data_IF_375194713063
#
_entry.id   IF_375194713063
#
_cell.length_a   1.000
_cell.length_b   1.000
_cell.length_c   1.000
_cell.angle_alpha   90.00
_cell.angle_beta   90.00
_cell.angle_gamma   90.00
#
_symmetry.space_group_name_H-M   'P 1'
#
loop_
_entity.id
_entity.type
_entity.pdbx_description
1 polymer ?
#
# COMPACT_ATOMS: atom_id res chain seq x y z
N UNK A 1 -26.80 -33.47 2.06
CA UNK A 1 -27.51 -32.17 1.76
C UNK A 1 -27.73 -32.33 0.32
N UNK A 2 -29.12 -31.62 0.22
CA UNK A 2 -29.70 -31.60 -1.44
C UNK A 2 -29.16 -30.86 -2.48
N UNK A 3 -29.33 -30.68 -3.68
CA UNK A 3 -28.73 -29.92 -4.39
C UNK A 3 -29.53 -28.45 -3.92
N UNK A 4 -30.68 -28.28 -4.09
CA UNK A 4 -31.00 -26.98 -3.37
C UNK A 4 -31.06 -26.66 -2.56
N UNK A 5 -30.54 -27.14 -1.38
CA UNK A 5 -29.86 -26.89 0.04
C UNK A 5 -28.78 -26.13 -0.06
N UNK A 6 -27.96 -26.98 -0.95
CA UNK A 6 -26.46 -26.34 -1.51
C UNK A 6 -26.64 -25.23 -2.13
N UNK A 7 -27.59 -24.84 -3.16
CA UNK A 7 -27.70 -23.58 -3.60
C UNK A 7 -27.95 -22.53 -3.04
N UNK A 8 -28.78 -22.74 -2.06
CA UNK A 8 -29.28 -21.33 -1.34
C UNK A 8 -28.11 -21.07 -0.46
N UNK A 9 -26.93 -21.63 0.50
CA UNK A 9 -26.42 -21.66 1.05
C UNK A 9 -25.09 -21.06 -0.07
N UNK A 10 -24.89 -21.11 -1.27
CA UNK A 10 -23.47 -21.00 -2.02
C UNK A 10 -24.50 -19.00 -2.34
N UNK A 11 -25.75 -19.06 -2.60
CA UNK A 11 -26.04 -17.80 -2.81
C UNK A 11 -26.41 -17.23 -1.64
N UNK A 12 -26.69 -16.64 -0.38
CA UNK A 12 -26.26 -16.08 0.71
C UNK A 12 -25.35 -15.93 1.19
N UNK A 13 -23.88 -16.89 0.69
CA UNK A 13 -22.26 -16.37 0.66
C UNK A 13 -21.71 -15.52 -0.60
N UNK A 14 -22.40 -15.65 -1.89
CA UNK A 14 -22.42 -14.25 -2.73
C UNK A 14 -23.07 -12.94 -2.44
N UNK A 15 -23.92 -13.24 -1.54
CA UNK A 15 -24.67 -11.68 -1.24
C UNK A 15 -23.61 -10.99 -0.01
N UNK A 16 -23.13 -11.69 0.61
CA UNK A 16 -22.52 -10.94 2.25
C UNK A 16 -20.79 -10.87 1.64
N UNK A 17 -20.72 -11.78 0.40
CA UNK A 17 -18.70 -12.14 0.77
C UNK A 17 -18.40 -10.69 -0.32
N UNK A 18 -19.10 -9.59 -0.94
CA UNK A 18 -18.58 -8.03 -1.53
C UNK A 18 -18.52 -7.53 -0.29
N UNK A 19 -19.23 -7.43 0.94
CA UNK A 19 -18.99 -6.82 1.79
C UNK A 19 -17.92 -6.92 3.02
N UNK A 20 -17.67 -8.43 3.00
CA UNK A 20 -16.23 -8.52 3.70
C UNK A 20 -15.14 -8.71 3.15
N UNK A 21 -14.79 -8.48 1.91
CA UNK A 21 -14.04 -8.33 1.17
C UNK A 21 -13.32 -6.77 1.34
N UNK A 22 -14.87 -6.12 1.48
CA UNK A 22 -14.48 -4.44 1.01
C UNK A 22 -13.90 -3.92 2.09
N UNK A 23 -14.69 -4.43 3.29
CA UNK A 23 -15.03 -3.53 4.76
C UNK A 23 -14.39 -4.42 5.89
N UNK A 24 -14.22 -6.09 5.55
CA UNK A 24 -14.22 -7.18 6.59
C UNK A 24 -14.83 -7.44 7.33
N UNK A 25 -16.32 -7.16 7.02
CA UNK A 25 -17.59 -6.58 7.58
C UNK A 25 -18.64 -7.28 7.27
N UNK A 26 -19.33 -7.62 7.42
CA UNK A 26 -20.83 -8.05 7.00
C UNK A 26 -21.75 -6.57 6.58
N UNK A 27 -21.75 -6.34 4.96
CA UNK A 27 -22.21 -5.16 4.36
C UNK A 27 -24.02 -5.91 3.55
N UNK A 28 -24.51 -5.16 3.73
CA UNK A 28 -26.06 -5.37 2.43
C UNK A 28 -25.55 -4.92 1.40
N UNK A 29 -25.77 -5.99 0.50
CA UNK A 29 -25.31 -5.78 -0.92
C UNK A 29 -25.43 -4.00 -1.45
N UNK A 30 -26.64 -3.73 -1.20
CA UNK A 30 -27.09 -2.61 -1.72
C UNK A 30 -26.30 -1.29 -1.58
N UNK A 31 -25.75 -1.39 -0.18
CA UNK A 31 -24.74 -0.47 0.37
C UNK A 31 -23.08 -0.83 0.00
N UNK A 32 -22.85 -1.76 -0.85
CA UNK A 32 -21.35 -2.21 -1.26
C UNK A 32 -21.30 -1.19 -2.08
N UNK A 33 -22.14 -0.94 -2.79
CA UNK A 33 -21.84 0.07 -4.23
C UNK A 33 -21.86 1.93 -3.51
N UNK A 34 -22.45 1.98 -2.28
CA UNK A 34 -22.47 3.30 -1.56
C UNK A 34 -20.12 3.72 -1.72
N UNK A 35 -20.41 5.21 -1.67
CA UNK A 35 -18.91 5.51 -1.95
C UNK A 35 -18.33 5.50 -0.35
N UNK A 36 -19.32 5.93 0.76
CA UNK A 36 -18.66 5.80 2.55
C UNK A 36 -20.18 4.69 3.03
N UNK A 37 -19.55 3.78 3.63
CA UNK A 37 -20.48 3.14 4.50
C UNK A 37 -20.52 3.03 5.83
N UNK A 38 -21.47 4.03 6.67
CA UNK A 38 -21.97 4.26 7.59
C UNK A 38 -21.60 2.98 8.99
N UNK A 39 -20.38 3.26 9.62
CA UNK A 39 -19.94 2.18 10.82
C UNK A 39 -21.04 1.33 11.46
N UNK A 40 -22.17 2.37 11.92
CA UNK A 40 -23.36 1.40 11.99
C UNK A 40 -24.14 0.49 11.59
N UNK A 41 -24.04 0.38 10.17
CA UNK A 41 -24.36 -0.62 9.14
C UNK A 41 -23.18 -1.94 8.96
N UNK A 42 -22.51 -1.36 9.44
CA UNK A 42 -21.39 -2.74 9.33
C UNK A 42 -21.47 -3.58 10.51
N UNK A 43 -21.55 -4.91 10.04
CA UNK A 43 -21.97 -6.14 11.37
C UNK A 43 -20.79 -7.12 10.99
N UNK A 44 -20.12 -7.63 12.74
CA UNK A 44 -19.12 -8.28 12.67
C UNK A 44 -19.28 -9.61 11.92
N UNK A 45 -18.08 -9.91 11.52
CA UNK A 45 -17.97 -11.10 11.18
C UNK A 45 -17.73 -12.62 12.23
N UNK A 46 -19.10 -13.29 12.62
CA UNK A 46 -18.77 -14.14 13.70
C UNK A 46 -17.81 -15.41 13.02
N UNK A 47 -17.40 -16.03 14.38
CA UNK A 47 -17.09 -17.22 14.22
C UNK A 47 -18.37 -17.79 14.18
N UNK A 48 -18.12 -19.28 13.47
CA UNK A 48 -19.20 -20.31 13.71
C UNK A 48 -19.18 -21.24 15.05
N UNK A 49 -20.02 -21.18 15.99
CA UNK A 49 -20.29 -21.88 17.25
C UNK A 49 -20.26 -20.98 17.98
N UNK A 50 -19.23 -20.45 18.18
CA UNK A 50 -18.92 -19.39 19.39
C UNK A 50 -19.48 -18.05 19.36
N UNK A 51 -19.85 -17.13 18.29
CA UNK A 51 -20.56 -16.04 17.72
C UNK A 51 -19.95 -15.19 18.38
N UNK A 52 -18.52 -15.40 18.49
CA UNK A 52 -17.41 -14.35 18.56
C UNK A 52 -17.20 -13.33 17.55
N UNK A 53 -16.59 -12.37 17.90
CA UNK A 53 -15.81 -11.77 16.31
C UNK A 53 -14.63 -12.32 15.81
N UNK A 54 -14.74 -12.87 14.46
CA UNK A 54 -13.78 -13.38 13.90
C UNK A 54 -12.69 -12.61 13.76
N UNK A 55 -11.62 -12.42 14.42
CA UNK A 55 -10.34 -12.14 14.80
C UNK A 55 -8.89 -12.89 14.20
N UNK A 56 -8.42 -12.20 13.27
CA UNK A 56 -7.25 -12.89 12.66
C UNK A 56 -5.56 -12.07 13.54
N UNK A 57 -4.56 -12.64 14.56
CA UNK A 57 -4.38 -11.89 15.48
C UNK A 57 -2.45 -11.87 14.65
N UNK A 58 -1.83 -10.64 14.88
CA UNK A 58 -0.78 -10.79 14.10
C UNK A 58 0.39 -12.04 14.08
N UNK A 59 0.05 -12.65 15.59
CA UNK A 59 0.86 -13.95 15.85
C UNK A 59 0.12 -14.51 14.23
N UNK A 60 -0.74 -15.23 14.18
CA UNK A 60 -1.21 -15.63 13.52
C UNK A 60 -1.10 -15.67 12.05
N UNK A 61 -0.57 -14.31 11.72
CA UNK A 61 -0.44 -13.92 10.38
C UNK A 61 1.35 -14.21 10.17
N UNK A 62 2.03 -14.42 11.05
CA UNK A 62 3.45 -14.32 11.14
C UNK A 62 3.58 -16.22 11.37
N UNK A 63 2.31 -16.70 12.00
CA UNK A 63 2.86 -18.05 11.15
C UNK A 63 2.78 -18.97 10.05
N UNK A 64 1.50 -18.32 9.71
CA UNK A 64 1.54 -18.93 8.36
C UNK A 64 1.56 -18.22 7.26
N UNK A 65 2.65 -17.26 7.24
CA UNK A 65 3.09 -16.45 6.78
C UNK A 65 4.76 -16.11 7.55
N UNK A 66 5.75 -17.10 7.46
CA UNK A 66 6.94 -17.24 8.08
C UNK A 66 7.61 -15.90 6.90
N UNK A 67 7.75 -16.03 6.08
CA UNK A 67 8.89 -15.13 5.11
C UNK A 67 8.33 -13.98 5.04
N UNK A 68 7.17 -13.52 5.67
CA UNK A 68 6.77 -11.89 5.82
C UNK A 68 7.63 -11.58 7.81
N UNK A 69 7.52 -12.56 8.17
CA UNK A 69 7.47 -12.50 10.01
C UNK A 69 8.15 -10.95 10.19
N UNK A 70 9.90 -11.36 10.26
CA UNK A 70 10.65 -10.16 10.25
C UNK A 70 10.66 -8.80 9.68
N UNK A 71 9.63 -8.33 8.73
CA UNK A 71 9.21 -7.56 8.29
C UNK A 71 8.02 -6.83 9.05
N UNK A 72 7.31 -7.78 9.30
CA UNK A 72 6.20 -7.69 10.18
C UNK A 72 6.22 -7.29 11.42
N UNK A 73 6.90 -8.01 12.44
CA UNK A 73 7.88 -7.32 13.47
C UNK A 73 8.65 -6.28 13.56
N UNK A 74 9.40 -5.88 12.47
CA UNK A 74 9.73 -4.33 12.49
C UNK A 74 8.66 -3.71 12.60
N UNK A 75 7.30 -3.36 11.59
CA UNK A 75 6.50 -2.62 11.35
C UNK A 75 5.87 -2.88 12.51
N UNK A 76 5.48 -3.81 13.26
CA UNK A 76 4.63 -3.80 14.54
C UNK A 76 5.35 -2.93 15.44
N UNK A 77 6.93 -3.11 15.81
CA UNK A 77 7.55 -2.18 16.51
C UNK A 77 6.98 -1.00 16.47
N UNK A 78 6.28 0.21 15.37
CA UNK A 78 5.99 1.29 15.83
C UNK A 78 4.74 1.75 15.32
N UNK A 79 3.64 0.53 14.60
CA UNK A 79 2.56 0.21 14.12
C UNK A 79 1.67 -1.01 14.48
N UNK A 80 1.17 -0.32 15.81
CA UNK A 80 0.56 -2.01 16.54
C UNK A 80 -0.36 -2.68 15.37
N UNK A 81 -0.40 -3.60 14.88
CA UNK A 81 -0.75 -3.89 13.60
C UNK A 81 -2.51 -4.91 13.94
N UNK A 82 -2.18 -5.01 15.20
CA UNK A 82 -3.23 -5.91 16.32
C UNK A 82 -4.55 -4.75 16.36
N UNK A 83 -4.21 -3.47 16.56
CA UNK A 83 -4.76 -2.14 16.86
C UNK A 83 -5.68 -1.44 15.56
N UNK A 84 -5.09 -2.14 14.12
CA UNK A 84 -5.71 -1.80 13.25
C UNK A 84 -7.19 -2.67 12.94
N UNK A 85 -8.13 -1.70 13.09
CA UNK A 85 -9.57 -2.73 12.94
C UNK A 85 -9.92 -2.66 11.13
N UNK A 86 -10.39 -3.96 10.98
CA UNK A 86 -10.82 -4.20 9.85
C UNK A 86 -11.34 -3.42 9.15
N UNK A 87 -12.77 -2.84 9.97
CA UNK A 87 -13.47 -2.17 9.10
C UNK A 87 -13.10 -0.04 8.62
N UNK A 88 -11.51 0.23 9.36
CA UNK A 88 -10.74 1.00 9.28
C UNK A 88 -10.04 0.58 7.93
N UNK A 89 -10.27 0.09 7.30
CA UNK A 89 -9.48 -0.87 5.53
C UNK A 89 -10.44 -1.34 5.08
N UNK A 90 -11.27 0.22 4.55
CA UNK A 90 -12.37 0.14 3.41
C UNK A 90 -11.57 -0.05 2.17
N UNK A 91 -11.88 -1.00 1.12
CA UNK A 91 -11.34 -0.54 -0.23
C UNK A 91 -12.20 0.14 -1.39
N UNK A 92 -12.86 0.52 -0.66
CA UNK A 92 -14.11 1.55 -1.61
C UNK A 92 -14.79 1.47 -2.55
N UNK A 93 -15.03 -0.07 -2.85
CA UNK A 93 -15.19 -0.75 -4.57
C UNK A 93 -15.59 -2.14 -3.77
N UNK A 94 -16.59 -2.64 -4.72
CA UNK A 94 -17.43 -4.01 -4.93
C UNK A 94 -16.07 -4.85 -5.57
N UNK A 95 -14.70 -5.56 -4.80
CA UNK A 95 -14.01 -6.29 -5.18
C UNK A 95 -14.37 -7.64 -5.93
N UNK A 96 -15.72 -7.90 -5.71
CA UNK A 96 -16.16 -9.23 -6.65
C UNK A 96 -16.92 -8.60 -8.14
N UNK A 97 -16.52 -7.41 -8.21
CA UNK A 97 -16.76 -6.94 -9.68
C UNK A 97 -15.54 -6.38 -10.33
N UNK A 98 -14.10 -6.96 -9.49
CA UNK A 98 -13.02 -5.88 -10.21
C UNK A 98 -12.71 -6.56 -11.74
N UNK A 99 -12.39 -5.95 -12.25
CA UNK A 99 -11.85 -6.78 -13.71
C UNK A 99 -10.75 -5.29 -14.16
N UNK A 100 -10.16 -5.74 -15.59
CA UNK A 100 -8.89 -5.38 -15.74
C UNK A 100 -9.51 -3.67 -16.41
N UNK A 101 -10.80 -3.51 -16.12
CA UNK A 101 -10.96 -2.25 -16.79
C UNK A 101 -11.57 -0.70 -15.72
N UNK A 102 -10.89 -1.43 -14.64
CA UNK A 102 -11.06 -0.99 -13.25
C UNK A 102 -9.55 -0.15 -12.54
N UNK A 103 -8.85 0.05 -13.43
CA UNK A 103 -7.30 0.57 -12.90
C UNK A 103 -7.34 1.20 -12.18
N UNK A 104 -8.30 2.58 -12.78
CA UNK A 104 -8.21 3.56 -11.74
C UNK A 104 -8.72 3.88 -10.62
N UNK A 105 -10.18 2.65 -10.03
CA UNK A 105 -10.48 2.32 -9.06
C UNK A 105 -9.19 1.75 -8.01
N UNK A 106 -8.74 1.21 -8.67
CA UNK A 106 -7.35 0.08 -8.17
C UNK A 106 -6.19 0.94 -7.79
N UNK A 107 -5.96 1.82 -7.96
CA UNK A 107 -4.70 2.98 -8.50
C UNK A 107 -5.41 4.29 -7.28
N UNK A 108 -6.76 4.55 -7.34
CA UNK A 108 -7.23 5.70 -5.82
C UNK A 108 -6.84 4.68 -4.67
N UNK A 109 -7.09 3.81 -4.70
CA UNK A 109 -7.26 3.10 -3.53
C UNK A 109 -5.90 2.83 -2.81
N UNK A 110 -5.06 2.37 -3.74
CA UNK A 110 -3.75 1.88 -3.35
C UNK A 110 -3.00 3.61 -3.08
N UNK A 111 -3.56 4.74 -3.46
CA UNK A 111 -3.62 5.90 -3.02
C UNK A 111 -4.00 6.32 -1.84
N UNK A 112 -5.47 5.94 -1.29
CA UNK A 112 -5.92 5.91 0.05
C UNK A 112 -5.59 5.38 0.85
N UNK A 113 -4.76 4.21 0.53
CA UNK A 113 -4.62 3.07 1.31
C UNK A 113 -2.78 3.84 2.13
N UNK A 114 -2.67 4.10 1.12
CA UNK A 114 -1.03 4.94 1.60
C UNK A 114 -1.15 6.03 2.22
N UNK A 115 -2.10 6.77 2.24
CA UNK A 115 -2.50 8.03 2.84
C UNK A 115 -2.59 7.70 4.46
N UNK A 116 -3.52 6.57 4.21
CA UNK A 116 -4.23 6.02 5.35
C UNK A 116 -2.56 5.44 6.64
N UNK A 117 -1.79 4.48 5.92
CA UNK A 117 -0.62 4.29 6.29
C UNK A 117 0.61 5.51 6.40
N UNK A 118 0.72 6.60 5.78
CA UNK A 118 1.48 7.21 6.20
C UNK A 118 0.74 8.48 7.14
N UNK A 119 -0.46 8.47 7.79
CA UNK A 119 -0.87 9.27 8.77
C UNK A 119 -0.67 8.39 10.02
N UNK A 120 -0.95 6.73 10.26
CA UNK A 120 -0.26 5.88 11.20
C UNK A 120 1.26 6.35 11.15
N UNK A 121 2.21 6.74 10.26
CA UNK A 121 3.34 6.94 11.11
C UNK A 121 3.65 8.60 11.16
N UNK A 122 2.72 9.07 11.05
CA UNK A 122 2.82 10.54 11.26
C UNK A 122 3.45 11.36 10.12
N UNK A 123 3.22 11.50 9.06
CA UNK A 123 3.76 11.82 7.83
C UNK A 123 1.94 12.01 6.96
N UNK A 124 2.18 13.42 6.53
CA UNK A 124 1.30 14.15 5.93
C UNK A 124 1.30 14.10 4.29
N UNK A 125 0.19 13.25 4.15
CA UNK A 125 0.66 12.82 2.22
C UNK A 125 0.66 14.73 1.50
N UNK A 126 1.42 14.32 0.32
CA UNK A 126 1.56 15.81 -0.07
C UNK A 126 2.65 17.25 0.59
N UNK A 127 3.03 16.62 2.02
CA UNK A 127 3.81 17.86 2.56
C UNK A 127 5.14 17.05 3.38
N UNK A 128 4.79 16.03 3.77
CA UNK A 128 5.94 15.54 4.01
C UNK A 128 6.48 14.78 3.15
N UNK A 129 8.28 14.70 3.72
CA UNK A 129 9.47 14.30 2.80
C UNK A 129 9.19 12.35 2.79
N UNK A 130 8.51 12.09 1.71
CA UNK A 130 8.65 10.73 1.44
C UNK A 130 9.71 10.19 0.44
N UNK A 131 10.52 9.23 1.21
CA UNK A 131 11.85 8.40 1.26
C UNK A 131 11.11 7.03 0.49
N UNK A 132 12.28 6.20 -0.30
CA UNK A 132 12.29 4.97 -0.49
C UNK A 132 11.87 3.95 0.70
N UNK A 133 12.63 4.16 1.80
CA UNK A 133 11.92 3.36 2.97
C UNK A 133 10.68 3.41 3.59
N UNK A 134 10.05 4.74 3.44
CA UNK A 134 7.90 5.13 3.33
C UNK A 134 7.79 3.83 2.74
N UNK A 135 8.11 3.74 1.19
CA UNK A 135 6.97 2.80 0.40
C UNK A 135 7.28 1.32 0.55
N UNK A 136 8.48 1.27 0.70
CA UNK A 136 8.92 -0.45 1.37
C UNK A 136 7.82 -1.07 2.68
N UNK A 137 7.93 -0.12 3.41
CA UNK A 137 7.59 -0.10 5.05
C UNK A 137 5.80 -0.52 4.24
N UNK A 138 5.08 0.69 3.66
CA UNK A 138 4.15 0.68 3.00
C UNK A 138 3.51 -1.01 2.32
N UNK A 139 4.74 -1.14 1.53
CA UNK A 139 4.68 -2.53 0.65
C UNK A 139 4.31 -3.83 1.85
N UNK A 140 5.24 -3.24 2.94
CA UNK A 140 5.14 -4.60 4.34
C UNK A 140 3.46 -4.48 4.75
N UNK A 141 3.53 -3.34 4.67
CA UNK A 141 1.98 -3.04 5.68
C UNK A 141 0.66 -3.40 4.98
N UNK A 142 0.68 -3.11 3.48
CA UNK A 142 -0.64 -3.93 2.22
C UNK A 142 -0.08 -5.03 2.39
N UNK A 143 0.65 -5.80 2.30
CA UNK A 143 0.96 -7.20 2.47
C UNK A 143 1.04 -7.51 3.46
N UNK A 144 0.49 -7.37 4.69
CA UNK A 144 0.07 -7.46 6.28
C UNK A 144 -1.63 -7.47 6.49
N UNK A 145 -1.97 -6.49 5.67
CA UNK A 145 -3.32 -5.84 6.10
C UNK A 145 -4.34 -6.97 4.88
N UNK A 146 -4.06 -7.09 3.86
CA UNK A 146 -4.66 -7.80 2.58
C UNK A 146 -4.40 -9.17 2.69
N UNK A 147 -3.86 -9.80 3.42
CA UNK A 147 -3.55 -11.56 3.75
C UNK A 147 -3.90 -11.49 5.04
N UNK A 148 -4.24 -10.65 5.96
CA UNK A 148 -5.45 -10.48 7.00
C UNK A 148 -6.72 -11.05 6.39
N UNK A 149 -7.01 -9.95 5.14
CA UNK A 149 -8.25 -9.78 4.98
C UNK A 149 -9.01 -11.10 4.35
N UNK A 150 -7.64 -11.67 3.25
CA UNK A 150 -7.81 -13.01 3.13
C UNK A 150 -8.05 -13.99 3.67
N UNK A 151 -7.20 -14.34 5.28
CA UNK A 151 -7.41 -15.24 5.90
C UNK A 151 -8.32 -15.17 6.70
N UNK A 152 -9.35 -13.97 7.01
CA UNK A 152 -10.25 -13.91 7.76
C UNK A 152 -11.63 -14.30 6.48
N UNK A 153 -11.54 -13.81 5.50
CA UNK A 153 -12.67 -14.18 4.20
C UNK A 153 -12.65 -15.85 4.74
N UNK A 154 -11.37 -16.65 4.29
CA UNK A 154 -11.02 -17.73 3.97
C UNK A 154 -11.63 -18.97 5.29
N UNK A 155 -11.24 -18.40 6.40
CA UNK A 155 -12.00 -19.14 7.44
C UNK A 155 -13.44 -18.46 7.75
N UNK A 156 -14.33 -17.69 7.46
CA UNK A 156 -15.42 -17.58 7.14
C UNK A 156 -16.21 -18.00 6.38
N UNK A 157 -15.61 -18.58 4.76
CA UNK A 157 -16.05 -19.30 3.55
C UNK A 157 -15.91 -20.82 4.43
N UNK A 158 -14.66 -20.98 5.10
CA UNK A 158 -14.61 -22.34 5.77
C UNK A 158 -15.92 -22.36 6.81
N UNK A 159 -16.13 -22.23 7.53
CA UNK A 159 -17.29 -22.17 8.39
C UNK A 159 -18.68 -21.88 7.61
N UNK A 160 -19.11 -21.48 7.09
CA UNK A 160 -20.07 -21.01 5.97
C UNK A 160 -20.41 -22.38 4.77
N UNK A 161 -19.56 -22.67 4.54
CA UNK A 161 -19.83 -23.72 3.52
C UNK A 161 -19.66 -25.29 4.10
N UNK A 162 -18.73 -25.71 4.85
CA UNK A 162 -18.06 -26.66 5.46
C UNK A 162 -17.39 -27.53 4.71
N UNK A 163 -17.35 -29.07 5.27
CA UNK A 163 -15.92 -29.17 4.28
C UNK A 163 -16.65 -30.24 3.17
N UNK A 164 -18.10 -30.24 2.96
CA UNK A 164 -18.79 -31.30 1.89
C UNK A 164 -19.14 -30.13 0.86
N UNK A 165 -18.55 -28.78 0.91
CA UNK A 165 -18.84 -27.48 -0.12
C UNK A 165 -17.24 -27.05 -0.79
N UNK A 166 -15.93 -27.84 -0.49
CA UNK A 166 -14.71 -27.31 -0.60
C UNK A 166 -14.69 -26.79 -1.85
N UNK A 167 -15.09 -27.33 -3.31
CA UNK A 167 -14.67 -27.20 -4.43
C UNK A 167 -15.75 -25.48 -4.66
N UNK A 168 -16.42 -25.51 -4.55
CA UNK A 168 -17.09 -23.91 -4.03
C UNK A 168 -16.28 -23.20 -3.34
N UNK A 169 -15.97 -23.32 -2.28
CA UNK A 169 -15.09 -22.71 -1.63
C UNK A 169 -14.09 -22.23 -2.59
N UNK A 170 -13.29 -23.46 -2.96
CA UNK A 170 -12.27 -22.75 -3.60
C UNK A 170 -12.29 -21.80 -5.22
N UNK A 171 -13.48 -21.88 -5.51
CA UNK A 171 -13.22 -21.54 -6.68
C UNK A 171 -13.74 -20.02 -6.34
N UNK A 172 -14.90 -19.61 -5.04
CA UNK A 172 -15.01 -18.34 -4.86
C UNK A 172 -13.62 -17.64 -4.04
N UNK A 173 -12.64 -18.36 -3.79
CA UNK A 173 -11.48 -17.83 -3.20
C UNK A 173 -10.75 -17.64 -4.06
N UNK A 174 -10.49 -18.15 -5.00
CA UNK A 174 -9.49 -18.24 -6.62
C UNK A 174 -10.31 -16.93 -7.42
N UNK A 175 -11.36 -16.98 -7.18
CA UNK A 175 -12.16 -15.71 -7.81
C UNK A 175 -12.50 -14.31 -7.65
N UNK A 176 -12.40 -14.49 -5.92
CA UNK A 176 -12.54 -12.59 -5.49
C UNK A 176 -11.82 -12.73 -4.32
N UNK A 177 -11.15 -13.67 -3.37
CA UNK A 177 -9.99 -13.30 -2.62
C UNK A 177 -8.50 -13.31 -3.47
N UNK A 178 -7.92 -13.75 -4.06
CA UNK A 178 -6.48 -13.89 -5.02
C UNK A 178 -6.38 -12.73 -5.51
N UNK A 179 -7.11 -12.14 -6.03
CA UNK A 179 -7.20 -10.66 -7.20
C UNK A 179 -6.78 -9.54 -6.03
N UNK A 180 -7.39 -9.65 -5.17
CA UNK A 180 -7.27 -8.91 -4.57
C UNK A 180 -6.18 -8.19 -3.67
N UNK A 181 -4.93 -9.24 -3.47
CA UNK A 181 -3.80 -9.32 -2.81
C UNK A 181 -3.34 -8.49 -4.50
N UNK A 182 -2.98 -9.49 -5.29
CA UNK A 182 -2.45 -9.13 -6.70
C UNK A 182 -3.00 -7.31 -7.40
N UNK A 183 -4.02 -6.65 -7.21
CA UNK A 183 -4.44 -5.51 -7.77
C UNK A 183 -3.77 -4.16 -7.23
N UNK A 184 -4.29 -4.76 -5.66
CA UNK A 184 -3.49 -3.46 -4.60
C UNK A 184 -2.19 -3.68 -4.47
N UNK A 185 -1.27 -4.80 -4.46
CA UNK A 185 0.11 -4.81 -4.78
C UNK A 185 0.86 -3.72 -5.62
N UNK A 186 1.45 -3.28 -5.25
CA UNK A 186 2.06 -2.22 -6.34
C UNK A 186 3.15 -2.28 -7.05
N UNK A 187 3.49 -1.94 -8.20
CA UNK A 187 4.86 -1.83 -9.23
C UNK A 187 5.80 -2.18 -8.25
N UNK A 188 6.98 -2.63 -8.74
CA UNK A 188 8.28 -2.99 -7.64
C UNK A 188 9.34 -1.86 -8.78
N UNK A 189 8.68 -1.67 -9.66
CA UNK A 189 9.69 -0.72 -10.26
C UNK A 189 9.67 0.99 -10.38
N UNK A 190 11.05 1.70 -10.01
CA UNK A 190 11.17 3.18 -9.97
C UNK A 190 10.47 3.84 -11.07
N UNK A 191 9.51 5.32 -10.39
CA UNK A 191 9.22 6.39 -11.53
C UNK A 191 10.08 6.54 -12.53
N UNK A 192 9.68 6.91 -13.65
CA UNK A 192 10.25 7.28 -14.39
C UNK A 192 10.90 8.77 -14.53
N UNK A 193 10.17 9.09 -13.22
CA UNK A 193 10.55 10.82 -13.31
C UNK A 193 11.24 11.15 -11.76
N UNK A 194 11.91 10.53 -10.78
CA UNK A 194 12.27 10.51 -9.61
C UNK A 194 12.58 9.77 -8.71
N UNK A 195 13.05 8.76 -7.84
CA UNK A 195 13.55 8.31 -7.38
C UNK A 195 12.66 7.30 -6.68
N UNK A 196 11.25 7.49 -6.17
CA UNK A 196 10.46 6.98 -5.35
C UNK A 196 9.91 5.93 -6.41
N UNK A 197 9.15 4.78 -5.76
CA UNK A 197 8.79 3.85 -6.63
C UNK A 197 7.89 3.93 -7.44
N UNK A 198 7.34 3.28 -8.10
CA UNK A 198 5.92 3.12 -9.19
C UNK A 198 4.43 3.03 -7.98
N UNK A 199 3.58 3.71 -8.16
CA UNK A 199 2.27 3.61 -7.13
C UNK A 199 1.21 2.68 -7.76
N UNK A 200 1.58 2.52 -8.67
CA UNK A 200 0.79 1.65 -9.78
C UNK A 200 0.40 0.38 -9.71
N UNK A 201 -0.50 0.18 -9.43
CA UNK A 201 -1.01 -1.64 -9.60
C UNK A 201 0.44 -2.18 -9.96
N UNK A 202 0.74 -3.64 -9.59
CA UNK A 202 1.74 -4.22 -10.25
C UNK A 202 1.52 -5.21 -11.62
N UNK A 203 -0.51 -4.79 -12.05
CA UNK A 203 -0.91 -5.41 -13.31
C UNK A 203 -0.89 -4.12 -13.99
N UNK A 204 -0.68 -3.45 -14.22
CA UNK A 204 -0.20 -2.03 -14.75
C UNK A 204 -0.04 -2.17 -16.26
N UNK A 205 -0.13 -2.17 -17.20
CA UNK A 205 -0.06 -1.90 -18.88
C UNK A 205 1.68 -1.38 -19.07
N UNK A 206 2.31 -2.12 -19.27
CA UNK A 206 3.44 -2.04 -19.94
C UNK A 206 3.90 -0.29 -20.69
N UNK A 207 2.65 -0.73 -21.60
CA UNK A 207 2.31 1.17 -22.05
C UNK A 207 2.40 2.27 -21.09
N UNK A 208 2.39 2.34 -19.88
CA UNK A 208 2.27 2.97 -18.68
C UNK A 208 3.06 3.39 -18.36
N UNK A 209 3.68 4.53 -18.82
CA UNK A 209 5.08 5.35 -17.66
C UNK A 209 4.77 4.65 -16.18
N UNK A 210 5.91 4.18 -15.55
CA UNK A 210 5.97 4.45 -14.16
C UNK A 210 5.87 5.69 -13.51
N UNK A 211 4.85 5.89 -12.29
CA UNK A 211 4.41 7.22 -11.84
C UNK A 211 4.83 6.73 -10.20
N UNK A 212 4.83 7.66 -9.68
CA UNK A 212 4.84 7.37 -8.18
C UNK A 212 3.52 8.40 -7.55
N UNK A 213 2.79 8.88 -8.41
CA UNK A 213 1.38 9.41 -8.27
C UNK A 213 1.68 11.22 -7.55
N UNK A 214 3.08 11.68 -7.32
CA UNK A 214 2.94 12.33 -6.55
C UNK A 214 3.64 13.91 -7.84
N UNK A 215 4.49 15.53 -7.51
CA UNK A 215 4.63 15.99 -7.92
C UNK A 215 6.04 15.68 -8.43
N UNK A 216 6.65 15.01 -7.69
CA UNK A 216 8.05 14.24 -8.27
C UNK A 216 8.96 15.33 -7.30
N UNK A 217 8.27 15.86 -6.75
CA UNK A 217 9.37 17.04 -5.59
C UNK A 217 9.88 16.53 -4.49
N UNK A 218 11.27 16.28 -3.83
CA UNK A 218 11.37 15.91 -2.51
C UNK A 218 10.44 17.56 -1.87
N UNK A 219 9.97 16.94 -0.59
CA UNK A 219 9.42 17.90 0.20
C UNK A 219 9.99 18.23 1.34
N UNK A 220 11.54 17.90 1.75
CA UNK A 220 12.44 18.03 2.45
C UNK A 220 12.88 19.31 2.13
N UNK A 221 13.65 20.00 3.94
CA UNK A 221 14.47 21.21 3.93
C UNK A 221 15.51 20.98 3.97
N UNK A 222 16.34 21.98 3.73
CA UNK A 222 17.69 21.97 4.03
C UNK A 222 18.51 21.52 5.26
N UNK A 223 19.50 20.39 4.81
CA UNK A 223 19.87 19.56 6.55
C UNK A 223 21.46 20.19 6.17
N UNK A 224 21.85 21.28 5.35
CA UNK A 224 22.79 22.01 6.29
C UNK A 224 23.36 22.87 7.15
N UNK A 225 24.00 22.79 7.97
CA UNK A 225 23.73 24.06 9.62
C UNK A 225 23.70 25.05 9.04
N UNK A 226 24.30 25.50 7.89
CA UNK A 226 24.77 26.95 7.30
C UNK A 226 23.16 27.60 7.31
N UNK A 227 22.41 26.92 6.84
CA UNK A 227 20.93 27.10 6.44
C UNK A 227 19.76 26.85 7.50
N UNK A 228 20.25 26.34 8.60
CA UNK A 228 19.28 25.60 9.57
C UNK A 228 19.39 26.87 10.92
N UNK A 229 20.13 27.90 10.76
CA UNK A 229 19.80 28.99 11.76
C UNK A 229 18.36 29.64 12.60
N UNK A 230 16.97 29.17 11.65
CA UNK A 230 15.96 29.10 11.86
C UNK A 230 15.22 28.08 11.18
N UNK A 231 14.76 27.09 11.58
CA UNK A 231 13.06 26.29 10.96
C UNK A 231 12.75 26.54 10.06
N UNK A 232 11.81 27.90 10.96
CA UNK A 232 11.05 28.51 9.67
C UNK A 232 11.61 29.12 8.56
N UNK A 233 12.58 29.60 8.13
CA UNK A 233 13.61 29.84 7.18
C UNK A 233 14.52 28.74 6.79
N UNK A 234 14.54 27.73 7.30
CA UNK A 234 15.45 26.89 6.53
C UNK A 234 14.73 26.35 5.00
N UNK A 235 15.33 27.04 4.20
CA UNK A 235 14.93 26.76 2.27
C UNK A 235 14.91 25.09 2.57
N UNK A 236 13.04 24.80 1.26
CA UNK A 236 13.08 23.68 0.63
C UNK A 236 14.31 23.24 -0.21
N UNK A 237 13.96 21.90 -0.45
CA UNK A 237 14.76 20.80 -0.76
C UNK A 237 14.62 21.30 -2.55
N UNK A 238 15.30 21.06 -2.89
CA UNK A 238 15.17 21.15 -4.97
C UNK A 238 15.47 19.82 -5.38
N UNK A 239 15.84 18.78 -4.83
CA UNK A 239 15.87 17.73 -5.42
C UNK A 239 14.52 16.79 -5.73
N UNK A 240 14.66 16.33 -6.70
CA UNK A 240 13.82 15.14 -6.91
C UNK A 240 12.99 14.39 -5.27
N UNK A 241 12.47 13.72 -5.44
CA UNK A 241 11.68 12.80 -4.62
C UNK A 241 12.34 11.72 -4.75
N UNK A 242 12.03 11.13 -3.15
CA UNK A 242 13.18 9.34 -3.27
C UNK A 242 14.43 9.88 -2.68
N UNK A 243 15.32 10.87 -2.88
CA UNK A 243 16.43 11.14 -2.59
C UNK A 243 17.08 10.19 -1.18
N UNK A 244 18.45 9.63 -1.24
CA UNK A 244 18.72 9.06 -0.11
C UNK A 244 19.51 9.99 1.03
N UNK A 245 20.37 10.86 0.09
CA UNK A 245 21.38 11.60 0.75
C UNK A 245 20.67 13.12 1.75
N UNK A 246 21.27 13.67 2.42
CA UNK A 246 21.08 15.31 2.72
C UNK A 246 20.11 15.94 1.94
N UNK A 247 18.87 16.72 2.25
CA UNK A 247 18.02 17.22 1.75
C UNK A 247 18.93 18.46 1.83
N UNK A 248 18.95 19.16 0.30
CA UNK A 248 19.95 20.88 -0.33
C UNK A 248 18.76 20.97 -1.13
N UNK A 249 19.56 22.73 -0.64
CA UNK A 249 18.81 23.77 -1.11
C UNK A 249 19.65 24.11 -2.08
N UNK A 250 18.99 25.08 -3.54
CA UNK A 250 20.13 25.99 -4.61
C UNK A 250 20.47 26.98 -3.89
N UNK A 251 20.31 27.46 -2.38
CA UNK A 251 20.63 29.19 -2.54
C UNK A 251 22.03 28.93 -1.28
N UNK A 252 22.79 27.42 -1.19
CA UNK A 252 24.03 27.20 -1.17
C UNK A 252 25.03 26.62 -1.63
N UNK A 253 26.17 27.34 -1.46
CA UNK A 253 27.03 25.78 -2.33
C UNK A 253 27.65 24.75 -1.75
N UNK A 254 26.48 24.05 -1.55
CA UNK A 254 26.81 22.46 -0.69
C UNK A 254 27.42 21.67 -1.49
N UNK A 255 26.63 21.93 -2.79
CA UNK A 255 27.48 20.94 -3.65
C UNK A 255 28.09 21.17 -4.79
N UNK A 256 28.95 20.22 -5.30
CA UNK A 256 29.41 20.63 -6.79
C UNK A 256 28.95 21.53 -7.89
N UNK A 257 27.67 21.07 -8.01
CA UNK A 257 27.04 21.42 -9.09
C UNK A 257 27.34 21.35 -10.70
N UNK A 258 28.12 20.19 -11.10
CA UNK A 258 28.60 20.01 -11.96
C UNK A 258 27.79 19.02 -13.33
N UNK A 259 27.56 18.59 -14.36
CA UNK A 259 26.48 17.69 -14.68
C UNK A 259 27.34 16.46 -14.47
N UNK A 260 25.78 16.09 -13.92
CA UNK A 260 26.18 14.27 -13.66
C UNK A 260 26.78 13.62 -15.16
N UNK A 261 27.43 12.57 -14.87
CA UNK A 261 28.06 11.17 -15.80
C UNK A 261 26.83 10.81 -16.08
N UNK A 262 25.58 10.92 -15.50
CA UNK A 262 24.42 10.26 -15.55
C UNK A 262 23.07 11.00 -16.37
N UNK A 263 23.48 12.45 -16.68
CA UNK A 263 22.56 13.60 -17.24
C UNK A 263 21.48 13.01 -18.23
N UNK A 264 22.17 11.60 -18.79
CA UNK A 264 20.97 11.56 -20.01
C UNK A 264 20.02 10.54 -19.05
N UNK A 265 19.94 9.81 -18.13
CA UNK A 265 18.98 8.72 -17.43
C UNK A 265 18.40 9.92 -16.75
N UNK A 266 16.69 9.34 -17.21
CA UNK A 266 15.07 10.00 -17.17
C UNK A 266 15.13 9.93 -15.41
N UNK A 267 15.91 9.35 -14.61
CA UNK A 267 15.72 9.93 -13.28
C UNK A 267 16.90 10.48 -12.72
N UNK A 268 17.77 10.84 -13.06
CA UNK A 268 18.81 11.84 -12.90
C UNK A 268 18.62 13.34 -12.61
N UNK A 269 18.95 13.54 -11.09
CA UNK A 269 19.34 15.08 -11.02
C UNK A 269 19.82 15.85 -11.50
N UNK A 270 20.98 15.32 -12.51
CA UNK A 270 21.09 16.22 -13.51
C UNK A 270 22.81 16.65 -13.23
N UNK A 271 22.51 17.33 -11.70
CA UNK A 271 23.87 17.72 -11.24
C UNK A 271 24.39 16.98 -10.18
N UNK A 272 25.51 17.20 -9.63
CA UNK A 272 26.59 16.17 -9.15
C UNK A 272 25.91 16.62 -7.47
N UNK A 273 26.09 15.73 -6.50
CA UNK A 273 25.94 15.62 -5.41
C UNK A 273 26.75 15.84 -4.62
N UNK A 274 27.79 15.15 -4.72
CA UNK A 274 29.21 15.45 -4.11
C UNK A 274 29.69 17.21 -3.37
N UNK A 275 30.68 17.18 -2.52
CA UNK A 275 31.03 18.26 -1.95
C UNK A 275 31.85 18.70 -3.13
N UNK A 276 31.82 20.00 -2.59
CA UNK A 276 32.96 21.29 -3.90
C UNK A 276 34.09 20.64 -3.95
N UNK A 277 34.59 20.58 -4.79
CA UNK A 277 36.40 19.66 -4.91
C UNK A 277 36.52 19.13 -4.80
N UNK A 278 35.47 18.51 -4.87
CA UNK A 278 36.05 16.54 -5.08
C UNK A 278 36.82 16.08 -6.33
N UNK A 279 37.35 14.90 -5.85
CA UNK A 279 38.16 13.82 -7.11
C UNK A 279 37.26 12.77 -7.79
N UNK A 280 37.55 12.51 -9.00
CA UNK A 280 36.37 11.70 -9.57
C UNK A 280 35.14 11.86 -10.21
N UNK A 281 34.44 11.17 -10.52
CA UNK A 281 33.30 11.16 -11.39
C UNK A 281 32.15 11.80 -10.86
N UNK A 282 31.56 13.35 -11.46
CA UNK A 282 30.85 13.77 -11.00
C UNK A 282 29.37 12.61 -10.97
N UNK A 283 28.61 12.91 -9.69
CA UNK A 283 27.58 11.85 -9.69
C UNK A 283 26.53 12.01 -8.85
N UNK A 284 25.24 12.38 -9.41
CA UNK A 284 23.99 12.54 -8.40
C UNK A 284 23.59 11.29 -7.52
N UNK A 285 22.54 10.91 -6.97
CA UNK A 285 22.01 9.75 -5.96
C UNK A 285 21.77 8.75 -6.13
N UNK A 286 21.45 9.43 -8.00
CA UNK A 286 20.59 8.10 -8.20
C UNK A 286 21.85 6.68 -8.57
N UNK A 287 21.20 5.55 -7.72
CA UNK A 287 22.01 4.34 -8.01
C UNK A 287 21.71 3.21 -9.17
N UNK A 288 22.78 3.39 -10.11
CA UNK A 288 22.67 2.25 -11.36
C UNK A 288 21.85 0.88 -11.31
N UNK A 289 20.58 0.57 -11.53
CA UNK A 289 19.99 -0.30 -12.03
C UNK A 289 20.27 -0.85 -13.03
#
# INVERSE_FOLDING_TARGET
>A
MGKSSKNLIVADIKQKLPGVLRTGCHVSLPLVKEQVIPSHLMEDVLQLGSQEKLVITFQQMCEVNPTYKIKWEALNDFIPLDDIKDEDLDVEFDVTSLSDKKLDLVQKTIGDLFQFFLDLIGKTYGQSRLTTKDQSDFDTFTAFVLRRRKMKVSRWLQDALGDQLTEERAQLEQRYIEPLIIYLSRCQQRCSKCQLGCMLSMTHSSDIEHSCCTDHQCRGKCEYGECQENLELTPPCSRSAGHEEKCECDKGDHTCGQPCALARASNCDKTCVKRPEHDGEHCCSVQVG
#
